data_IF_622385727452
#
_entry.id   IF_622385727452
#
_cell.length_a   1.000
_cell.length_b   1.000
_cell.length_c   1.000
_cell.angle_alpha   90.00
_cell.angle_beta   90.00
_cell.angle_gamma   90.00
#
_symmetry.space_group_name_H-M   'P 1'
#
loop_
_entity.id
_entity.type
_entity.pdbx_description
1 polymer ?
#
# COMPACT_ATOMS: atom_id res chain seq x y z
N UNK A 1 -1.97 2.98 -15.62
CA UNK A 1 -0.79 3.17 -15.86
C UNK A 1 -1.15 4.41 -17.00
N UNK A 2 -0.73 5.31 -16.81
CA UNK A 2 -0.77 6.08 -18.29
C UNK A 2 -0.02 6.10 -19.36
N UNK A 3 -0.04 6.27 -20.29
CA UNK A 3 1.00 7.14 -21.52
C UNK A 3 2.41 7.69 -21.25
N UNK A 4 3.15 8.22 -22.34
CA UNK A 4 3.56 9.16 -22.20
C UNK A 4 2.84 10.54 -22.44
N UNK A 5 1.99 10.68 -22.87
CA UNK A 5 1.01 11.96 -22.95
C UNK A 5 -0.44 11.67 -21.92
N UNK A 6 0.08 10.82 -20.84
CA UNK A 6 -0.66 10.61 -19.71
C UNK A 6 -2.29 10.49 -20.25
N UNK A 7 -2.26 9.80 -20.95
CA UNK A 7 -3.30 8.84 -21.86
C UNK A 7 -3.50 7.52 -20.61
N UNK A 8 -4.61 7.18 -20.44
CA UNK A 8 -5.25 6.05 -20.14
C UNK A 8 -4.79 4.94 -20.72
N UNK A 9 -4.25 3.44 -20.43
CA UNK A 9 -4.67 2.34 -21.55
C UNK A 9 -5.88 1.95 -21.23
N UNK A 10 -6.29 0.71 -21.93
CA UNK A 10 -7.58 -0.18 -21.93
C UNK A 10 -7.65 -0.19 -20.29
N UNK A 11 -9.02 -0.30 -19.43
CA UNK A 11 -9.35 -0.43 -18.79
C UNK A 11 -9.14 -2.24 -18.44
N UNK A 12 -8.63 -2.70 -17.40
CA UNK A 12 -8.33 -3.97 -17.08
C UNK A 12 -9.20 -4.11 -15.94
N UNK A 13 -10.60 -3.83 -15.61
CA UNK A 13 -11.38 -3.74 -14.39
C UNK A 13 -11.96 -5.04 -14.54
N UNK A 14 -12.26 -5.79 -13.56
CA UNK A 14 -12.62 -7.31 -13.56
C UNK A 14 -14.02 -6.72 -12.57
N UNK A 15 -15.36 -6.77 -12.86
CA UNK A 15 -16.24 -6.67 -11.72
C UNK A 15 -16.46 -7.93 -10.61
N UNK A 16 -15.86 -8.52 -10.75
CA UNK A 16 -15.54 -9.97 -9.72
C UNK A 16 -15.05 -9.82 -9.07
N UNK A 17 -13.71 -8.64 -8.57
CA UNK A 17 -12.60 -8.52 -8.01
C UNK A 17 -13.74 -7.28 -6.93
N UNK A 18 -14.00 -7.67 -5.32
CA UNK A 18 -14.77 -7.11 -4.89
C UNK A 18 -14.07 -6.09 -3.80
N UNK A 19 -12.82 -6.62 -3.35
CA UNK A 19 -11.89 -6.15 -2.49
C UNK A 19 -10.63 -5.63 -2.50
N UNK A 20 -9.31 -5.25 -2.33
CA UNK A 20 -8.08 -5.42 -2.63
C UNK A 20 -7.22 -4.78 -1.27
N UNK A 21 -5.91 -5.28 -1.50
CA UNK A 21 -5.18 -5.11 -0.21
C UNK A 21 -3.64 -4.65 -1.29
N UNK A 22 -3.50 -3.49 -1.13
CA UNK A 22 -2.19 -3.19 -2.13
C UNK A 22 -1.06 -2.74 -1.21
N UNK A 23 0.17 -3.48 -0.88
CA UNK A 23 0.81 -3.35 -0.28
C UNK A 23 2.02 -2.84 -1.11
N UNK A 24 2.76 -1.76 -0.29
CA UNK A 24 3.75 -0.53 -1.20
C UNK A 24 3.54 -0.15 -2.62
N UNK A 25 2.23 0.41 -2.86
CA UNK A 25 1.70 0.90 -3.87
C UNK A 25 2.58 1.76 -4.72
N UNK A 26 2.85 1.92 -5.26
CA UNK A 26 3.63 2.98 -6.46
C UNK A 26 3.13 4.05 -6.33
N UNK A 27 3.37 5.24 -5.98
CA UNK A 27 2.57 6.60 -6.42
C UNK A 27 2.51 7.28 -7.51
N UNK A 28 2.07 8.28 -7.87
CA UNK A 28 2.19 9.15 -8.48
C UNK A 28 3.45 9.38 -10.05
N UNK A 29 3.51 8.91 -11.22
CA UNK A 29 4.86 9.48 -11.95
C UNK A 29 5.18 11.05 -12.15
N UNK A 30 6.19 10.97 -13.35
CA UNK A 30 5.81 12.17 -14.08
C UNK A 30 7.83 13.07 -13.01
N UNK A 31 6.91 14.18 -12.61
CA UNK A 31 8.03 14.82 -11.75
C UNK A 31 8.26 14.50 -10.14
N UNK A 32 7.70 13.34 -10.09
CA UNK A 32 7.52 12.82 -8.54
C UNK A 32 8.90 11.13 -9.16
N UNK A 33 8.94 10.79 -9.93
CA UNK A 33 10.09 9.97 -10.50
C UNK A 33 11.79 10.40 -10.32
N UNK A 34 12.65 9.38 -9.93
CA UNK A 34 14.03 9.90 -9.54
C UNK A 34 14.61 9.50 -11.22
N UNK A 35 15.27 10.07 -11.77
CA UNK A 35 15.96 9.98 -13.00
C UNK A 35 16.63 8.41 -13.39
N UNK A 36 16.74 8.07 -12.64
CA UNK A 36 16.77 6.21 -12.27
C UNK A 36 15.42 5.46 -13.14
N UNK A 37 14.27 5.95 -12.28
CA UNK A 37 12.90 5.36 -12.39
C UNK A 37 12.57 6.32 -14.44
N UNK A 38 12.54 7.40 -14.33
CA UNK A 38 12.14 7.85 -15.55
C UNK A 38 13.44 7.27 -16.61
N UNK A 39 14.33 6.51 -16.19
CA UNK A 39 15.43 5.67 -17.62
C UNK A 39 14.84 4.03 -17.42
N UNK A 40 14.65 3.64 -16.86
CA UNK A 40 14.32 2.04 -16.63
C UNK A 40 12.46 1.64 -16.79
N UNK A 41 12.29 2.77 -15.60
CA UNK A 41 10.70 2.04 -15.33
C UNK A 41 10.00 3.48 -15.87
N UNK A 42 9.87 3.93 -16.82
CA UNK A 42 9.09 5.15 -16.93
C UNK A 42 7.68 4.77 -17.28
N UNK A 43 7.38 3.67 -17.24
CA UNK A 43 5.69 3.00 -17.14
C UNK A 43 5.19 3.73 -15.39
N UNK A 44 5.77 3.29 -14.86
CA UNK A 44 5.58 3.69 -13.31
C UNK A 44 5.19 4.86 -12.68
N UNK A 45 4.00 5.66 -13.65
CA UNK A 45 2.82 6.65 -13.28
C UNK A 45 1.04 6.18 -13.55
N UNK A 46 0.92 5.67 -12.25
CA UNK A 46 -0.26 5.10 -12.25
C UNK A 46 -1.10 5.92 -12.09
N UNK A 47 -2.68 6.14 -12.55
CA UNK A 47 -3.49 6.90 -12.31
C UNK A 47 -4.34 6.33 -11.37
N UNK A 48 -4.86 6.94 -10.43
CA UNK A 48 -6.08 6.80 -9.27
C UNK A 48 -7.24 6.33 -9.91
N UNK A 49 -7.57 7.69 -10.44
CA UNK A 49 -8.77 8.10 -11.12
C UNK A 49 -9.97 7.08 -10.71
N UNK A 50 -9.53 5.74 -11.55
CA UNK A 50 -10.37 4.53 -11.62
C UNK A 50 -10.19 3.97 -10.71
N UNK A 51 -9.66 3.43 -9.53
CA UNK A 51 -9.34 2.99 -8.47
C UNK A 51 -10.56 2.69 -7.63
N UNK A 52 -11.48 2.38 -7.99
CA UNK A 52 -12.87 2.40 -7.15
C UNK A 52 -13.11 1.16 -6.17
N UNK A 53 -12.37 0.01 -6.62
CA UNK A 53 -12.97 -0.97 -5.95
C UNK A 53 -12.39 -0.70 -4.17
N UNK A 54 -13.18 -1.17 -3.26
CA UNK A 54 -12.60 -1.31 -2.16
C UNK A 54 -11.20 -1.93 -1.80
N UNK A 55 -10.10 -0.84 -1.17
CA UNK A 55 -9.50 -1.07 -1.34
C UNK A 55 -8.27 -0.97 0.01
N UNK A 56 -7.36 -1.78 0.70
CA UNK A 56 -6.35 -1.16 2.18
C UNK A 56 -4.96 -0.85 1.38
N UNK A 57 -4.59 0.15 1.30
CA UNK A 57 -3.11 0.80 0.93
C UNK A 57 -2.33 0.37 2.49
N UNK A 58 -1.04 -0.58 2.13
CA UNK A 58 -0.05 -0.58 3.04
C UNK A 58 1.44 -0.29 3.16
N UNK A 59 1.54 1.12 3.51
CA UNK A 59 3.01 1.44 3.69
C UNK A 59 4.05 1.28 4.84
N UNK A 60 5.04 0.85 4.38
CA UNK A 60 6.35 2.10 5.51
C UNK A 60 6.75 3.42 5.58
N UNK A 61 6.65 4.10 6.59
CA UNK A 61 7.13 5.31 6.77
C UNK A 61 8.35 5.68 6.63
N UNK A 62 9.41 4.51 6.89
CA UNK A 62 10.79 4.40 6.17
C UNK A 62 11.36 3.94 5.05
N UNK A 63 9.75 3.89 4.08
CA UNK A 63 10.25 3.04 2.89
C UNK A 63 11.61 4.14 1.66
N UNK A 64 12.40 4.02 1.45
CA UNK A 64 12.80 4.96 0.74
C UNK A 64 13.04 4.41 -0.37
N UNK A 65 12.73 4.23 -1.89
CA UNK A 65 12.37 3.60 -3.03
C UNK A 65 13.20 4.75 -4.01
N UNK A 66 14.47 3.87 -4.21
CA UNK A 66 15.36 4.95 -5.34
C UNK A 66 14.57 5.46 -6.74
N UNK A 67 13.21 4.72 -6.66
CA UNK A 67 12.11 4.99 -8.07
C UNK A 67 11.53 6.42 -7.95
N UNK A 68 11.84 6.88 -6.80
CA UNK A 68 10.84 8.36 -6.67
C UNK A 68 11.63 8.90 -5.89
N UNK A 69 11.55 10.89 -6.29
CA UNK A 69 12.37 12.05 -5.22
C UNK A 69 11.61 12.57 -3.97
N UNK A 70 10.29 11.62 -3.98
CA UNK A 70 9.29 12.25 -2.73
C UNK A 70 9.59 11.16 -1.37
N UNK A 71 9.95 10.35 -1.26
CA UNK A 71 10.51 9.26 -0.50
C UNK A 71 9.23 8.27 0.27
N UNK A 72 8.52 7.98 1.43
CA UNK A 72 7.53 7.17 1.89
C UNK A 72 6.53 7.92 1.67
N UNK A 73 6.18 9.04 1.79
CA UNK A 73 4.86 9.69 1.36
C UNK A 73 4.67 9.76 -0.34
N UNK A 74 5.12 9.09 -0.79
CA UNK A 74 4.57 8.67 -2.24
C UNK A 74 3.87 6.68 -2.21
N UNK A 75 4.27 6.35 -1.83
CA UNK A 75 3.38 4.92 -1.01
C UNK A 75 2.11 5.29 -0.90
N UNK A 76 1.84 6.45 -0.81
CA UNK A 76 0.40 6.94 0.36
C UNK A 76 -0.65 7.52 -1.00
N UNK A 77 -0.26 7.54 -1.92
CA UNK A 77 -0.78 8.26 -3.08
C UNK A 77 -2.33 7.57 -3.31
N UNK A 78 -2.10 6.00 -3.48
CA UNK A 78 -3.11 5.80 -3.69
C UNK A 78 -4.38 5.72 -2.82
N UNK A 79 -4.03 5.58 -1.50
CA UNK A 79 -4.81 6.23 -0.69
C UNK A 79 -5.64 7.66 -0.83
N UNK A 80 -4.56 8.69 -0.91
CA UNK A 80 -5.33 10.02 -0.91
C UNK A 80 -6.02 10.10 -2.30
N UNK A 81 -5.61 9.73 -3.69
CA UNK A 81 -6.39 9.95 -4.78
C UNK A 81 -7.25 9.27 -5.30
N UNK A 82 -7.29 8.06 -4.71
CA UNK A 82 -7.91 6.95 -5.34
C UNK A 82 -9.48 6.65 -4.71
N UNK A 83 -10.33 7.06 -5.20
CA UNK A 83 -11.66 6.91 -4.74
C UNK A 83 -12.32 5.60 -3.76
N UNK A 84 -12.10 4.60 -4.56
CA UNK A 84 -12.10 3.54 -3.63
C UNK A 84 -11.19 3.23 -2.78
N UNK A 85 -10.04 3.54 -1.84
CA UNK A 85 -8.95 3.25 -0.94
C UNK A 85 -10.01 3.68 0.00
N UNK A 86 -10.31 3.07 0.80
CA UNK A 86 -10.85 3.19 2.07
C UNK A 86 -9.93 2.97 3.59
N UNK A 87 -8.70 2.67 3.34
CA UNK A 87 -7.93 2.72 4.72
C UNK A 87 -6.69 2.89 4.25
N UNK A 88 -5.80 3.31 5.05
CA UNK A 88 -4.08 3.35 4.98
C UNK A 88 -3.63 2.67 6.16
N UNK A 89 -3.04 1.58 6.24
CA UNK A 89 -2.07 1.00 7.04
C UNK A 89 -0.27 1.43 6.96
N UNK A 90 0.14 2.47 7.79
CA UNK A 90 1.25 2.56 8.17
C UNK A 90 1.89 3.10 9.23
N UNK A 91 2.66 1.67 8.94
CA UNK A 91 3.95 0.88 9.31
C UNK A 91 5.37 1.62 10.05
N UNK A 92 5.15 2.13 11.24
CA UNK A 92 6.65 2.42 11.95
C UNK A 92 7.73 1.90 11.69
N UNK A 93 8.95 2.92 11.10
CA UNK A 93 10.75 2.24 10.73
C UNK A 93 10.20 1.51 9.94
N UNK A 94 8.76 0.87 9.24
CA UNK A 94 9.45 -0.27 8.49
C UNK A 94 9.69 0.23 6.95
N UNK A 95 10.67 -0.50 6.16
CA UNK A 95 10.80 -0.25 4.74
C UNK A 95 9.90 -0.64 3.99
N UNK A 96 10.60 -0.30 2.35
CA UNK A 96 9.47 -1.45 1.87
C UNK A 96 9.39 -3.08 1.87
N UNK A 97 10.05 -3.92 2.49
CA UNK A 97 9.74 -5.16 2.35
C UNK A 97 8.88 -5.43 3.69
N UNK A 98 8.45 -3.88 5.00
CA UNK A 98 7.51 -4.58 5.66
C UNK A 98 7.75 -5.75 6.64
N UNK A 99 9.05 -5.06 7.09
CA UNK A 99 9.36 -5.93 7.79
C UNK A 99 9.98 -7.56 7.50
N UNK A 100 9.87 -7.67 6.15
CA UNK A 100 10.58 -8.97 5.59
C UNK A 100 9.59 -9.35 4.51
N UNK A 101 8.50 -8.74 3.54
CA UNK A 101 7.84 -9.58 2.90
C UNK A 101 8.66 -8.96 1.41
N UNK A 102 9.79 -10.16 1.35
CA UNK A 102 10.17 -9.62 -0.15
C UNK A 102 10.80 -11.20 -0.58
N UNK A 103 10.95 -12.46 0.27
CA UNK A 103 11.30 -13.72 -0.66
C UNK A 103 11.94 -14.80 0.41
N UNK A 104 11.66 -15.98 0.37
CA UNK A 104 12.56 -16.89 1.14
C UNK A 104 14.13 -16.93 0.85
N UNK A 105 14.80 -16.95 2.16
CA UNK A 105 16.06 -16.62 1.93
C UNK A 105 16.65 -15.44 1.45
N UNK A 106 15.94 -14.26 1.13
CA UNK A 106 16.17 -12.80 0.93
C UNK A 106 17.05 -12.36 1.93
N UNK A 107 18.23 -11.61 1.67
CA UNK A 107 18.73 -11.30 2.83
C UNK A 107 18.97 -9.64 2.52
N UNK A 108 18.17 -9.23 1.78
CA UNK A 108 18.01 -7.56 1.09
C UNK A 108 17.35 -6.69 2.57
N UNK A 109 16.31 -7.40 2.98
CA UNK A 109 15.54 -6.54 4.00
C UNK A 109 16.51 -6.33 5.59
N UNK A 110 16.29 -5.47 5.86
CA UNK A 110 17.15 -4.39 6.42
C UNK A 110 17.00 -3.99 7.41
N UNK A 111 15.51 -4.25 7.89
CA UNK A 111 14.74 -3.81 8.56
C UNK A 111 13.75 -5.37 9.53
N UNK A 112 14.13 -6.32 9.41
CA UNK A 112 13.60 -7.95 9.32
C UNK A 112 12.72 -7.61 11.15
N UNK A 113 11.13 -7.78 10.96
CA UNK A 113 10.82 -7.59 11.92
C UNK A 113 9.65 -8.57 11.69
N UNK A 114 9.28 -10.34 12.40
CA UNK A 114 8.22 -10.45 12.71
C UNK A 114 7.41 -10.00 12.88
N UNK A 115 7.40 -9.12 13.83
CA UNK A 115 6.50 -8.24 14.45
C UNK A 115 5.34 -7.81 13.71
N UNK A 116 6.03 -6.61 13.06
CA UNK A 116 5.42 -5.99 11.92
C UNK A 116 4.74 -6.88 11.05
N UNK A 117 5.63 -7.94 10.09
CA UNK A 117 5.45 -8.69 9.37
C UNK A 117 3.38 -9.60 9.73
N UNK A 118 3.37 -9.82 10.93
CA UNK A 118 1.85 -10.59 11.73
C UNK A 118 0.71 -9.25 11.89
N UNK A 119 1.57 -7.94 11.98
CA UNK A 119 0.49 -6.63 11.70
C UNK A 119 0.16 -6.65 10.68
N UNK A 120 1.10 -6.53 9.49
CA UNK A 120 0.43 -6.94 7.95
C UNK A 120 -0.30 -8.02 7.60
N UNK A 121 0.50 -9.04 8.45
CA UNK A 121 -1.16 -10.45 8.16
C UNK A 121 -2.47 -10.31 8.77
N UNK A 122 -2.35 -9.57 10.34
CA UNK A 122 -4.03 -9.40 10.80
C UNK A 122 -4.56 -8.40 10.25
N UNK A 123 -3.90 -7.54 9.78
CA UNK A 123 -4.91 -6.14 9.54
C UNK A 123 -5.51 -6.54 8.10
N UNK A 124 -4.25 -7.47 7.04
CA UNK A 124 -4.49 -7.63 5.52
C UNK A 124 -5.81 -9.06 5.42
N UNK A 125 -6.09 -9.81 6.48
CA UNK A 125 -6.70 -10.53 6.81
C UNK A 125 -7.76 -9.94 7.56
N UNK A 126 -8.24 -9.57 8.17
CA UNK A 126 -8.91 -8.47 8.70
C UNK A 126 -10.04 -7.52 7.86
N UNK A 127 -9.37 -6.99 7.33
CA UNK A 127 -9.51 -5.78 5.78
C UNK A 127 -10.07 -6.41 4.85
N UNK A 128 -9.90 -7.97 4.42
CA UNK A 128 -10.40 -8.39 3.43
C UNK A 128 -11.98 -9.25 4.31
N UNK A 129 -11.76 -10.06 4.82
CA UNK A 129 -13.06 -10.95 5.59
C UNK A 129 -14.50 -9.72 6.47
N UNK A 130 -13.82 -8.54 5.99
CA UNK A 130 -15.04 -7.77 6.44
C UNK A 130 -15.58 -6.76 5.10
N UNK A 131 -14.41 -6.12 3.98
CA UNK A 131 -14.70 -6.19 2.67
C UNK A 131 -15.42 -7.11 1.57
N UNK A 132 -15.40 -8.41 2.21
CA UNK A 132 -16.33 -9.48 1.30
C UNK A 132 -17.11 -9.79 2.12
N UNK A 133 -17.58 -9.08 3.21
CA UNK A 133 -19.27 -9.59 3.68
C UNK A 133 -18.88 -10.86 4.79
N UNK A 134 -17.64 -11.61 5.50
CA UNK A 134 -17.54 -12.52 5.67
C UNK A 134 -17.09 -12.58 7.11
N UNK A 135 -17.55 -11.22 7.64
CA UNK A 135 -17.25 -10.70 9.16
C UNK A 135 -16.95 -9.67 9.46
N UNK A 136 -18.12 -8.95 9.89
CA UNK A 136 -18.10 -7.17 9.73
C UNK A 136 -17.18 -6.75 10.95
N UNK A 137 -17.43 -7.43 11.96
CA UNK A 137 -16.46 -6.66 12.91
C UNK A 137 -15.18 -6.89 13.17
N UNK A 138 -14.04 -7.66 12.24
CA UNK A 138 -13.06 -8.34 11.82
C UNK A 138 -12.11 -7.30 11.63
N UNK A 139 -12.53 -5.78 10.91
CA UNK A 139 -11.72 -5.04 10.84
C UNK A 139 -11.97 -3.88 11.74
N UNK A 140 -13.34 -3.41 11.88
CA UNK A 140 -12.83 -2.68 12.91
C UNK A 140 -12.67 -3.11 14.42
N UNK A 141 -12.51 -4.49 15.08
CA UNK A 141 -11.49 -5.26 16.12
C UNK A 141 -10.31 -5.04 15.83
N UNK A 142 -9.51 -5.27 14.15
CA UNK A 142 -8.15 -4.73 14.32
C UNK A 142 -7.70 -3.66 14.28
N UNK A 143 -8.37 -2.86 13.70
CA UNK A 143 -8.30 -1.12 14.21
C UNK A 143 -7.89 -0.94 15.24
N UNK A 144 -9.16 -1.04 16.26
CA UNK A 144 -8.80 -1.19 17.70
C UNK A 144 -7.59 -1.54 18.24
N UNK A 145 -7.30 -2.69 18.19
CA UNK A 145 -6.38 -3.85 18.51
C UNK A 145 -5.01 -3.14 18.10
N UNK A 146 -5.22 -2.66 17.21
CA UNK A 146 -3.61 -1.83 16.83
C UNK A 146 -3.77 -0.20 17.25
N UNK A 147 -4.80 0.27 17.80
CA UNK A 147 -4.66 1.59 18.30
C UNK A 147 -4.27 1.36 19.54
N UNK A 148 -5.20 0.33 20.55
CA UNK A 148 -4.62 0.06 22.18
C UNK A 148 -3.43 -0.64 22.20
N UNK A 149 -2.83 -0.68 20.94
CA UNK A 149 -1.14 -1.74 21.59
C UNK A 149 -0.58 -0.44 22.57
N UNK A 150 0.21 -0.82 23.18
CA UNK A 150 0.99 0.02 24.52
C UNK A 150 2.16 0.10 23.49
N UNK A 151 2.63 0.09 22.57
CA UNK A 151 3.34 0.12 21.37
C UNK A 151 3.27 -0.09 20.36
N UNK A 152 2.78 0.64 19.68
CA UNK A 152 2.02 0.67 18.55
C UNK A 152 2.98 0.25 17.42
N UNK A 153 3.04 -1.00 16.51
CA UNK A 153 3.94 -0.39 15.34
C UNK A 153 3.05 0.06 14.18
N UNK A 154 2.17 0.46 13.93
CA UNK A 154 1.45 1.38 13.05
C UNK A 154 0.49 2.15 13.27
N UNK A 155 -0.39 2.63 12.37
CA UNK A 155 -1.71 3.41 12.53
C UNK A 155 -2.39 2.81 11.45
N UNK A 156 -3.99 2.93 11.63
CA UNK A 156 -4.44 3.29 10.07
C UNK A 156 -5.25 4.52 10.34
N UNK A 157 -5.39 4.99 9.07
CA UNK A 157 -6.47 6.39 8.64
C UNK A 157 -7.15 5.62 7.77
N UNK A 158 -8.66 5.84 7.81
CA UNK A 158 -9.71 5.41 7.11
C UNK A 158 -10.84 6.61 6.63
N UNK A 159 -11.33 6.37 5.49
CA UNK A 159 -12.09 7.84 4.78
C UNK A 159 -13.66 7.47 5.17
#
# INVERSE_FOLDING_TARGET
MVDADGTPGESMADSRVRAAVLLCLPGTGGADLSPLAVQYFPFMSPDFAELKTPSLVVAGDADQSPLTVRGPDWFTDGYRLGPGVTDLLTLFGAEHGLGGIQGSHDTRTTDESPECVAVVQQTTLAYLRTALGLDDDAWPTARLSLAEAGEPLGKIDSK
#
